data_IF_604640837549
#
_entry.id   IF_604640837549
#
_cell.length_a   1.000
_cell.length_b   1.000
_cell.length_c   1.000
_cell.angle_alpha   90.00
_cell.angle_beta   90.00
_cell.angle_gamma   90.00
#
_symmetry.space_group_name_H-M   'P 1'
#
loop_
_entity.id
_entity.type
_entity.pdbx_description
1 polymer ?
#
# COMPACT_ATOMS: atom_id res chain seq x y z
N UNK A 1 42.78 -4.56 24.60
CA UNK A 1 42.40 -5.05 23.88
C UNK A 1 42.17 -3.79 22.56
N UNK A 2 43.30 -4.18 21.11
CA UNK A 2 43.49 -2.92 20.39
C UNK A 2 42.58 -2.13 19.28
N UNK A 3 42.53 -1.23 19.88
CA UNK A 3 41.34 0.09 19.07
C UNK A 3 42.74 -0.12 18.01
N UNK A 4 42.64 -0.57 16.52
CA UNK A 4 42.96 -0.42 15.40
C UNK A 4 42.39 1.09 14.57
N UNK A 5 42.52 2.23 14.95
CA UNK A 5 42.34 3.39 14.02
C UNK A 5 42.80 3.45 12.57
N UNK A 6 41.82 3.13 12.09
CA UNK A 6 41.46 3.00 10.52
C UNK A 6 40.85 4.05 9.59
N UNK A 7 41.61 5.04 8.94
CA UNK A 7 41.28 6.39 8.19
C UNK A 7 39.82 6.71 7.78
N UNK A 8 38.92 5.65 7.95
CA UNK A 8 37.28 6.33 7.81
C UNK A 8 36.82 6.38 8.99
N UNK A 9 36.62 7.12 10.08
CA UNK A 9 36.77 7.68 10.94
C UNK A 9 35.16 7.44 11.77
N UNK A 10 34.39 6.93 11.10
CA UNK A 10 32.67 6.31 11.46
C UNK A 10 32.15 5.37 11.97
N UNK A 11 32.88 3.75 11.73
CA UNK A 11 32.48 2.60 11.80
C UNK A 11 33.41 1.85 13.10
N UNK A 12 32.57 1.81 14.12
CA UNK A 12 32.81 0.72 15.25
C UNK A 12 32.47 -0.29 15.49
N UNK A 13 33.06 -1.27 15.34
CA UNK A 13 32.89 -2.73 14.98
C UNK A 13 33.45 -3.29 16.29
N UNK A 14 31.77 -4.43 16.63
CA UNK A 14 31.72 -4.46 18.20
C UNK A 14 31.73 -6.35 17.97
N UNK A 15 32.20 -7.07 18.82
CA UNK A 15 31.80 -8.16 18.59
C UNK A 15 29.97 -8.45 19.27
N UNK A 16 29.52 -9.84 18.96
CA UNK A 16 27.89 -9.80 18.60
C UNK A 16 26.93 -9.89 20.12
N UNK A 17 27.92 -10.16 21.08
CA UNK A 17 27.09 -10.68 22.18
C UNK A 17 26.28 -11.14 22.63
N UNK A 18 25.10 -10.99 22.37
CA UNK A 18 23.90 -12.13 22.64
C UNK A 18 23.14 -12.15 21.21
N UNK A 19 23.43 -11.62 20.51
CA UNK A 19 22.70 -11.77 19.16
C UNK A 19 23.39 -12.43 18.25
N UNK A 20 22.26 -13.51 17.25
CA UNK A 20 22.55 -14.23 16.18
C UNK A 20 23.74 -14.08 15.08
N UNK A 21 24.31 -12.15 15.04
CA UNK A 21 25.19 -11.99 14.08
C UNK A 21 26.71 -12.56 14.17
N UNK A 22 27.19 -12.00 13.98
CA UNK A 22 29.04 -12.01 14.05
C UNK A 22 29.55 -11.30 14.37
N UNK A 23 29.31 -9.99 13.94
CA UNK A 23 29.79 -8.35 14.38
C UNK A 23 28.55 -7.32 14.11
N UNK A 24 28.62 -6.72 14.87
CA UNK A 24 27.43 -5.23 15.33
C UNK A 24 28.64 -4.32 14.54
N UNK A 25 28.14 -3.33 14.00
CA UNK A 25 28.61 -1.98 13.24
C UNK A 25 27.47 -1.08 13.81
N UNK A 26 28.69 -0.03 14.48
CA UNK A 26 27.74 1.49 15.13
C UNK A 26 28.77 2.59 13.75
N UNK A 27 27.46 3.06 12.96
CA UNK A 27 27.97 4.16 12.10
C UNK A 27 27.74 5.33 12.55
N UNK A 28 28.37 6.47 12.45
CA UNK A 28 28.08 7.49 12.97
C UNK A 28 26.76 8.06 11.90
N UNK A 29 25.75 9.03 11.58
CA UNK A 29 24.76 9.28 10.78
C UNK A 29 24.07 10.46 11.55
N UNK A 30 24.01 11.30 10.52
CA UNK A 30 22.85 12.63 11.34
C UNK A 30 21.88 12.96 10.35
N UNK A 31 20.72 12.62 10.91
CA UNK A 31 19.28 12.65 10.25
C UNK A 31 19.25 14.17 9.73
N UNK A 32 18.95 14.83 8.45
CA UNK A 32 18.62 16.00 7.44
C UNK A 32 17.52 15.95 6.94
N UNK A 33 16.86 17.16 7.34
CA UNK A 33 14.93 17.74 6.48
C UNK A 33 15.14 18.06 5.17
N UNK A 34 16.74 18.54 4.36
CA UNK A 34 16.43 18.11 3.11
C UNK A 34 16.91 17.22 2.59
N UNK A 35 16.10 16.93 1.49
CA UNK A 35 15.72 15.77 0.76
C UNK A 35 17.08 15.20 -0.05
N UNK A 36 17.78 15.92 -0.23
CA UNK A 36 18.81 15.63 -1.18
C UNK A 36 20.52 15.29 -0.40
N UNK A 37 20.17 16.09 0.78
CA UNK A 37 21.47 16.18 1.87
C UNK A 37 20.91 14.29 2.41
N UNK A 38 19.67 13.95 2.61
CA UNK A 38 19.30 12.94 3.53
C UNK A 38 19.94 11.72 2.37
N UNK A 39 19.34 12.04 0.91
CA UNK A 39 19.58 10.57 -0.14
C UNK A 39 21.54 10.49 0.12
N UNK A 40 22.46 11.51 -0.36
CA UNK A 40 23.39 11.89 -0.35
C UNK A 40 23.89 11.06 1.52
N UNK A 41 23.40 10.95 2.46
CA UNK A 41 23.88 10.64 3.59
C UNK A 41 23.96 9.35 3.77
N UNK A 42 22.94 8.71 2.86
CA UNK A 42 22.51 7.51 3.10
C UNK A 42 23.12 6.29 1.94
N UNK A 43 23.51 6.84 0.79
CA UNK A 43 24.34 6.48 -0.21
C UNK A 43 25.54 6.06 0.37
N UNK A 44 26.42 7.11 0.97
CA UNK A 44 27.40 7.20 1.57
C UNK A 44 27.84 6.15 3.00
N UNK A 45 26.48 6.28 3.80
CA UNK A 45 26.31 4.68 4.43
C UNK A 45 26.10 3.69 4.10
N UNK A 46 25.31 3.32 2.85
CA UNK A 46 25.27 2.13 2.83
C UNK A 46 26.44 1.50 1.90
N UNK A 47 27.30 2.31 1.46
CA UNK A 47 28.61 2.01 0.57
C UNK A 47 29.31 1.93 1.93
N UNK A 48 29.99 2.60 2.87
CA UNK A 48 30.61 2.40 3.94
C UNK A 48 30.82 1.36 4.51
N UNK A 49 29.24 0.54 4.68
CA UNK A 49 29.00 -0.65 5.43
C UNK A 49 29.05 -1.84 4.41
N UNK A 50 28.95 -1.62 2.99
CA UNK A 50 29.36 -2.72 2.17
C UNK A 50 30.59 -2.78 2.32
N UNK A 51 31.08 -2.25 2.00
CA UNK A 51 32.98 -1.86 1.78
C UNK A 51 33.24 -2.92 3.30
N UNK A 52 32.71 -2.76 4.13
CA UNK A 52 33.04 -3.23 5.79
C UNK A 52 32.75 -4.50 5.24
N UNK A 53 31.46 -5.22 4.96
CA UNK A 53 31.01 -6.44 5.63
C UNK A 53 32.21 -7.60 3.82
N UNK A 54 32.72 -7.00 3.04
CA UNK A 54 33.08 -7.65 2.25
C UNK A 54 34.50 -7.31 2.37
N UNK A 55 35.29 -6.79 3.78
CA UNK A 55 36.71 -6.70 3.92
C UNK A 55 36.70 -7.92 5.04
N UNK A 56 35.70 -7.75 5.83
CA UNK A 56 35.51 -9.24 6.67
C UNK A 56 35.03 -10.44 6.27
N UNK A 57 34.41 -10.40 4.77
CA UNK A 57 34.35 -11.66 4.28
C UNK A 57 32.99 -11.96 4.90
N UNK A 58 32.31 -10.99 5.12
CA UNK A 58 30.59 -12.00 5.74
C UNK A 58 29.94 -11.68 4.16
N UNK A 59 28.75 -12.65 4.86
CA UNK A 59 27.70 -13.37 3.52
C UNK A 59 26.28 -12.46 3.98
N UNK A 60 26.19 -12.14 4.99
CA UNK A 60 24.77 -11.64 5.45
C UNK A 60 24.83 -10.74 6.00
N UNK A 61 24.10 -9.63 5.91
CA UNK A 61 23.54 -7.81 7.15
C UNK A 61 22.59 -8.06 7.34
N UNK A 62 22.45 -7.15 8.10
CA UNK A 62 20.87 -6.59 8.53
C UNK A 62 21.11 -4.82 8.64
N UNK A 63 19.99 -4.06 8.55
CA UNK A 63 20.35 -2.75 8.89
C UNK A 63 18.97 -2.74 9.75
N UNK A 64 18.73 -1.66 10.63
CA UNK A 64 18.26 -1.08 11.38
C UNK A 64 16.69 0.02 9.79
N UNK A 65 15.73 -0.20 10.64
CA UNK A 65 15.07 1.15 9.64
C UNK A 65 15.32 2.36 9.92
N UNK A 66 16.63 3.07 9.79
CA UNK A 66 17.39 4.06 10.50
C UNK A 66 16.36 5.63 9.49
N UNK A 67 16.24 6.52 10.75
CA UNK A 67 15.84 7.66 10.00
C UNK A 67 14.22 7.48 10.29
N UNK A 68 13.85 6.27 10.24
CA UNK A 68 12.03 6.28 10.17
C UNK A 68 11.38 6.61 11.49
N UNK A 69 12.30 6.65 12.57
CA UNK A 69 11.96 6.30 13.72
C UNK A 69 11.02 8.18 14.39
N UNK A 70 11.65 8.63 15.27
CA UNK A 70 11.41 10.15 15.84
C UNK A 70 11.96 11.12 15.22
N UNK A 71 12.69 10.88 13.90
CA UNK A 71 13.13 11.83 13.16
C UNK A 71 12.69 12.12 12.50
N UNK A 72 12.39 13.80 11.73
CA UNK A 72 11.11 14.42 10.88
C UNK A 72 11.76 13.60 9.11
N UNK A 73 12.55 12.54 9.04
CA UNK A 73 13.29 12.33 7.62
C UNK A 73 12.08 11.54 7.16
N UNK A 74 11.63 11.64 5.37
CA UNK A 74 10.98 11.64 4.86
C UNK A 74 10.87 9.20 4.62
N UNK A 75 10.16 9.06 4.95
CA UNK A 75 10.10 7.21 5.42
C UNK A 75 10.58 6.94 3.91
N UNK A 76 9.34 7.69 2.67
CA UNK A 76 10.08 6.76 1.47
C UNK A 76 10.87 6.99 0.77
N UNK A 77 12.32 8.62 1.10
CA UNK A 77 13.41 9.04 0.65
C UNK A 77 14.43 7.52 1.36
N UNK A 78 14.03 7.70 2.68
CA UNK A 78 15.18 6.65 3.30
C UNK A 78 14.81 5.27 2.82
N UNK A 79 13.67 4.42 2.86
CA UNK A 79 13.79 2.94 2.43
C UNK A 79 13.75 2.77 0.37
N UNK A 80 13.72 3.95 0.14
CA UNK A 80 14.15 3.86 -1.20
C UNK A 80 15.53 3.67 -1.37
N UNK A 81 15.86 4.53 -0.93
CA UNK A 81 17.72 5.01 -0.94
C UNK A 81 18.12 3.54 -0.52
N UNK A 82 18.06 3.63 0.86
CA UNK A 82 18.47 2.15 1.20
C UNK A 82 18.87 0.73 0.42
N UNK A 83 17.62 0.59 0.13
CA UNK A 83 16.91 -0.66 -0.60
C UNK A 83 17.66 -0.51 -2.06
N UNK A 84 17.15 0.58 -2.31
CA UNK A 84 18.38 1.13 -3.91
C UNK A 84 19.86 0.74 -3.74
N UNK A 85 20.16 1.28 -3.23
CA UNK A 85 21.49 1.21 -3.16
C UNK A 85 22.32 -0.60 -2.30
N UNK A 86 21.31 -0.99 -1.87
CA UNK A 86 21.83 -2.35 -1.55
C UNK A 86 22.05 -3.01 -2.70
N UNK A 87 20.59 -3.15 -3.73
CA UNK A 87 20.43 -3.71 -4.74
C UNK A 87 21.39 -3.79 -5.68
N UNK A 88 21.57 -2.15 -5.63
CA UNK A 88 22.50 -1.89 -6.81
C UNK A 88 24.35 -2.05 -6.35
N UNK A 89 24.86 -2.29 -5.43
CA UNK A 89 26.07 -3.22 -4.81
C UNK A 89 25.59 -4.35 -4.75
N UNK A 90 25.13 -5.28 -4.87
CA UNK A 90 24.73 -6.93 -5.01
C UNK A 90 24.66 -7.27 -6.31
N UNK A 91 24.32 -6.41 -7.13
CA UNK A 91 23.52 -6.92 -8.60
C UNK A 91 25.62 -6.34 -9.19
N UNK A 92 26.12 -4.91 -8.99
CA UNK A 92 27.09 -4.89 -9.46
C UNK A 92 28.60 -5.24 -9.36
N UNK A 93 28.20 -6.08 -8.02
CA UNK A 93 29.67 -6.95 -7.61
C UNK A 93 29.25 -7.97 -7.55
N UNK A 94 27.90 -8.56 -7.78
CA UNK A 94 27.86 -9.98 -8.29
C UNK A 94 27.47 -10.89 -6.87
N UNK A 95 27.39 -10.08 -5.89
CA UNK A 95 27.22 -10.53 -4.25
C UNK A 95 25.68 -11.31 -3.95
N UNK A 96 26.02 -13.02 -3.89
CA UNK A 96 24.75 -13.38 -3.37
C UNK A 96 24.40 -13.18 -1.65
N UNK A 97 24.52 -12.10 -1.53
CA UNK A 97 24.84 -12.08 0.26
C UNK A 97 23.02 -12.03 0.59
N UNK A 98 22.53 -12.23 1.77
CA UNK A 98 21.23 -12.14 2.62
C UNK A 98 21.67 -10.92 2.84
N UNK A 99 20.45 -9.86 2.76
CA UNK A 99 20.63 -8.64 3.26
C UNK A 99 18.65 -9.05 4.19
N UNK A 100 18.87 -7.80 5.20
CA UNK A 100 17.94 -8.12 6.14
C UNK A 100 17.31 -6.42 6.29
N UNK A 101 16.34 -5.79 6.22
CA UNK A 101 15.49 -5.05 6.99
C UNK A 101 14.94 -5.36 8.32
N UNK A 102 15.40 -4.37 9.70
CA UNK A 102 14.92 -4.44 10.97
C UNK A 102 14.03 -3.27 11.15
N UNK A 103 12.35 -3.79 11.03
CA UNK A 103 11.43 -2.80 11.25
C UNK A 103 11.03 -3.29 12.66
N UNK A 104 10.27 -2.07 13.60
CA UNK A 104 9.73 -1.97 14.63
C UNK A 104 8.39 -2.30 14.39
N UNK A 105 7.23 -3.86 15.26
CA UNK A 105 6.27 -3.91 15.39
C UNK A 105 5.09 -3.16 15.24
N UNK A 106 5.41 -2.06 15.54
CA UNK A 106 4.46 -0.89 15.90
C UNK A 106 4.39 -0.04 14.55
N UNK A 107 5.44 -0.42 13.48
CA UNK A 107 5.88 0.85 12.27
C UNK A 107 5.13 0.36 11.31
N UNK A 108 3.79 -0.21 11.07
CA UNK A 108 3.21 -0.41 10.14
C UNK A 108 3.73 -0.19 8.29
N UNK A 109 3.69 1.32 8.98
CA UNK A 109 3.91 2.16 7.43
C UNK A 109 4.89 1.81 7.02
N UNK A 110 5.97 2.15 7.97
CA UNK A 110 7.56 1.45 7.61
C UNK A 110 7.64 0.15 6.97
N UNK A 111 7.42 -0.65 7.82
CA UNK A 111 7.18 -2.06 7.19
C UNK A 111 6.46 -2.40 6.05
N UNK A 112 5.70 -1.56 5.26
CA UNK A 112 4.88 -1.50 3.95
C UNK A 112 5.76 -1.31 3.11
N UNK A 113 6.42 -0.03 3.44
CA UNK A 113 7.37 0.42 2.53
C UNK A 113 8.61 -0.02 2.33
N UNK A 114 9.14 -0.81 3.45
CA UNK A 114 10.40 -1.60 2.74
C UNK A 114 10.20 -3.10 2.17
N UNK A 115 8.74 -3.68 2.29
CA UNK A 115 8.21 -4.83 1.55
C UNK A 115 7.71 -4.31 0.15
N UNK A 116 7.42 -3.11 0.09
CA UNK A 116 6.85 -2.72 -1.20
C UNK A 116 8.73 -2.73 -2.21
N UNK A 117 9.45 -1.91 -1.61
CA UNK A 117 10.54 -1.51 -1.88
C UNK A 117 11.68 -2.80 -2.04
N UNK A 118 11.69 -4.05 -1.65
CA UNK A 118 12.32 -5.00 -1.37
C UNK A 118 11.60 -6.23 -2.59
N UNK A 119 10.46 -5.94 -2.58
CA UNK A 119 9.58 -6.46 -3.94
C UNK A 119 9.71 -6.21 -5.23
N UNK A 120 10.07 -5.26 -5.40
CA UNK A 120 9.95 -4.46 -6.84
C UNK A 120 11.82 -4.97 -7.11
N UNK A 121 10.94 -5.47 -8.94
CA UNK A 121 12.33 -6.38 -9.44
C UNK A 121 12.86 -5.70 -10.15
N UNK A 122 13.12 -4.03 -10.32
CA UNK A 122 13.59 -3.21 -10.91
C UNK A 122 15.41 -2.78 -10.78
N UNK A 123 15.99 -2.89 -11.28
CA UNK A 123 17.29 -2.07 -10.89
C UNK A 123 18.04 -1.38 -11.20
N UNK A 124 17.59 0.23 -11.00
CA UNK A 124 17.53 1.59 -11.54
C UNK A 124 17.54 2.69 -10.01
N UNK A 125 17.87 3.57 -10.10
CA UNK A 125 17.32 5.21 -9.39
C UNK A 125 16.97 5.64 -10.58
N UNK A 126 16.11 4.72 -11.29
CA UNK A 126 15.10 5.45 -12.02
C UNK A 126 14.01 6.02 -11.20
N UNK A 127 13.68 6.99 -11.56
CA UNK A 127 12.02 7.78 -11.83
C UNK A 127 11.71 6.51 -11.99
N UNK A 128 10.30 6.54 -10.87
CA UNK A 128 9.25 6.02 -10.84
C UNK A 128 9.15 5.51 -12.10
N UNK A 129 9.49 3.88 -11.96
CA UNK A 129 8.83 3.23 -13.38
C UNK A 129 7.41 3.97 -13.56
N UNK A 130 7.36 4.62 -15.06
CA UNK A 130 5.94 4.58 -15.18
C UNK A 130 5.35 3.63 -15.04
N UNK A 131 4.55 3.76 -13.99
CA UNK A 131 3.05 3.07 -13.59
C UNK A 131 2.45 4.14 -14.65
N UNK A 132 1.85 3.66 -16.29
CA UNK A 132 0.94 4.72 -16.60
C UNK A 132 -0.62 4.41 -15.78
N UNK A 133 -0.61 5.82 -15.33
CA UNK A 133 -1.44 6.53 -14.75
C UNK A 133 -2.79 6.18 -15.87
N UNK A 134 -4.14 5.40 -15.46
CA UNK A 134 -4.71 5.44 -16.79
C UNK A 134 -4.83 6.54 -17.43
N UNK A 135 -5.18 6.32 -18.79
CA UNK A 135 -5.20 7.78 -19.88
C UNK A 135 -6.19 8.65 -19.59
N UNK A 136 -7.13 7.98 -18.91
CA UNK A 136 -8.57 8.68 -18.48
C UNK A 136 -8.15 9.83 -17.13
N UNK A 137 -7.38 9.08 -16.58
CA UNK A 137 -7.46 10.23 -15.55
C UNK A 137 -6.49 11.75 -16.23
N UNK A 138 -7.53 12.95 -15.04
CA UNK A 138 -7.12 14.26 -15.83
C UNK A 138 -5.75 14.49 -14.98
N UNK A 139 -4.60 15.34 -15.42
CA UNK A 139 -3.82 15.90 -15.16
C UNK A 139 -4.56 17.27 -14.34
N UNK A 140 -3.96 17.30 -13.24
CA UNK A 140 -4.04 18.16 -12.38
C UNK A 140 -2.46 18.95 -12.05
N UNK A 141 -2.64 19.79 -11.70
CA UNK A 141 -1.11 21.01 -11.07
C UNK A 141 -1.66 21.11 -9.28
N UNK A 142 -2.69 20.59 -8.91
CA UNK A 142 -3.39 20.67 -7.20
C UNK A 142 -3.31 19.17 -7.06
N UNK A 143 -2.84 19.12 -5.75
CA UNK A 143 -3.30 18.19 -4.98
C UNK A 143 -4.74 17.01 -5.06
N UNK A 144 -5.68 17.69 -5.73
CA UNK A 144 -7.04 17.04 -6.35
C UNK A 144 -7.28 15.51 -6.47
N UNK A 145 -7.88 15.34 -5.71
CA UNK A 145 -8.51 13.60 -5.70
C UNK A 145 -9.50 13.19 -6.05
N UNK A 146 -10.57 14.33 -6.39
CA UNK A 146 -12.08 13.80 -6.88
C UNK A 146 -12.31 14.37 -7.98
N UNK A 147 -12.46 13.87 -9.18
CA UNK A 147 -13.23 14.38 -10.40
C UNK A 147 -14.24 14.53 -10.82
N UNK A 148 -15.03 15.42 -10.74
CA UNK A 148 -16.47 14.81 -11.23
C UNK A 148 -16.61 14.10 -13.07
N UNK A 149 -17.35 13.71 -13.20
CA UNK A 149 -17.63 13.31 -14.41
C UNK A 149 -18.58 13.63 -15.04
N UNK A 150 -18.14 14.28 -16.37
CA UNK A 150 -19.21 14.94 -17.67
C UNK A 150 -20.26 13.70 -18.14
N UNK A 151 -21.35 13.66 -17.69
CA UNK A 151 -22.24 13.66 -18.05
C UNK A 151 -22.34 12.68 -20.02
N UNK A 152 -21.68 13.73 -20.45
CA UNK A 152 -21.39 13.58 -21.73
C UNK A 152 -20.11 12.08 -22.62
N UNK A 153 -19.76 11.73 -21.68
CA UNK A 153 -18.69 11.04 -21.20
C UNK A 153 -19.09 9.51 -21.04
N UNK A 154 -18.62 8.15 -22.05
CA UNK A 154 -19.04 7.50 -22.04
C UNK A 154 -18.66 6.41 -20.99
N UNK A 155 -17.52 6.43 -19.96
CA UNK A 155 -17.74 6.26 -18.58
C UNK A 155 -18.80 6.74 -18.08
N UNK A 156 -19.04 7.61 -17.49
CA UNK A 156 -20.27 7.94 -16.56
C UNK A 156 -21.42 7.15 -17.26
N UNK A 157 -21.47 7.27 -18.51
CA UNK A 157 -22.81 6.29 -18.62
C UNK A 157 -23.40 4.92 -19.25
N UNK A 158 -21.71 4.28 -19.20
CA UNK A 158 -21.52 3.34 -18.10
C UNK A 158 -21.80 2.47 -17.24
N UNK A 159 -21.05 3.59 -16.17
CA UNK A 159 -21.49 3.72 -14.28
C UNK A 159 -22.62 3.78 -14.36
N UNK A 160 -23.74 4.63 -14.83
CA UNK A 160 -24.67 4.82 -14.66
C UNK A 160 -25.65 3.57 -15.12
N UNK A 161 -25.57 3.05 -16.55
CA UNK A 161 -26.91 1.89 -16.91
C UNK A 161 -26.22 1.01 -16.20
N UNK A 162 -25.01 0.31 -15.36
CA UNK A 162 -25.07 -0.42 -14.90
C UNK A 162 -25.57 -0.33 -13.08
N UNK A 163 -25.34 0.98 -12.64
CA UNK A 163 -26.04 1.13 -11.27
C UNK A 163 -27.63 0.94 -11.61
N UNK A 164 -28.25 1.87 -12.60
CA UNK A 164 -29.64 1.68 -12.68
C UNK A 164 -29.98 0.46 -12.74
N UNK A 165 -29.61 -0.71 -13.46
CA UNK A 165 -29.81 -1.53 -13.84
C UNK A 165 -29.62 -2.55 -12.40
N UNK A 166 -28.84 -2.50 -11.54
CA UNK A 166 -28.54 -2.84 -9.50
C UNK A 166 -29.36 -2.07 -8.59
N UNK A 167 -29.61 -0.68 -9.10
CA UNK A 167 -30.53 -0.26 -8.03
C UNK A 167 -31.66 -0.21 -8.38
N UNK A 168 -32.52 -0.59 -9.39
CA UNK A 168 -33.91 -0.13 -9.94
C UNK A 168 -35.21 -0.07 -8.92
N UNK A 169 -35.45 0.89 -8.38
CA UNK A 169 -36.34 1.49 -7.76
C UNK A 169 -35.79 1.57 -6.57
N UNK A 170 -34.65 1.72 -6.24
CA UNK A 170 -34.04 2.05 -5.30
C UNK A 170 -33.90 3.49 -4.76
N UNK A 171 -33.57 4.18 -6.15
CA UNK A 171 -33.12 5.72 -5.79
C UNK A 171 -33.97 6.69 -6.90
N UNK A 172 -33.90 8.07 -6.71
CA UNK A 172 -34.76 8.56 -7.56
C UNK A 172 -34.01 9.31 -8.65
N UNK A 173 -33.21 9.48 -8.54
CA UNK A 173 -31.84 10.73 -9.13
C UNK A 173 -30.48 10.09 -8.78
N UNK A 174 -29.12 10.39 -10.09
CA UNK A 174 -28.05 10.29 -9.77
C UNK A 174 -27.42 11.73 -9.98
N UNK A 175 -27.05 12.41 -8.64
CA UNK A 175 -25.97 13.32 -8.42
C UNK A 175 -25.20 13.89 -9.07
N UNK A 176 -24.29 13.17 -8.81
CA UNK A 176 -22.75 13.62 -9.43
C UNK A 176 -22.01 12.11 -9.22
N UNK A 177 -21.17 11.85 -10.45
CA UNK A 177 -20.12 10.42 -10.32
C UNK A 177 -18.50 11.13 -10.25
N UNK A 178 -18.09 10.92 -9.29
CA UNK A 178 -16.27 11.16 -9.07
C UNK A 178 -15.57 10.22 -8.90
N UNK A 179 -14.64 10.29 -10.25
CA UNK A 179 -13.30 9.62 -10.39
C UNK A 179 -12.87 9.66 -9.22
N UNK A 180 -11.79 8.62 -8.44
CA UNK A 180 -11.04 9.13 -7.39
C UNK A 180 -9.81 8.88 -7.95
N UNK A 181 -8.24 10.26 -8.23
CA UNK A 181 -7.58 10.03 -8.53
C UNK A 181 -6.50 9.99 -7.43
N UNK A 182 -6.80 8.63 -6.92
CA UNK A 182 -5.39 8.50 -5.56
C UNK A 182 -4.19 7.75 -5.98
N UNK A 183 -3.21 8.71 -7.03
CA UNK A 183 -1.87 8.03 -7.21
C UNK A 183 -1.51 7.36 -6.09
N UNK A 184 -1.32 7.36 -5.36
CA UNK A 184 -0.67 6.87 -4.32
C UNK A 184 -1.38 5.10 -3.73
N UNK A 185 -2.65 5.32 -3.46
CA UNK A 185 -3.29 4.03 -3.51
C UNK A 185 -3.25 3.48 -4.77
N UNK A 186 -3.83 3.73 -5.86
CA UNK A 186 -3.80 2.92 -7.11
C UNK A 186 -2.49 2.36 -7.43
N UNK A 187 -0.90 3.42 -7.27
CA UNK A 187 0.12 2.22 -7.16
C UNK A 187 0.33 1.01 -6.36
N UNK A 188 -0.52 1.13 -5.19
CA UNK A 188 -0.09 -0.09 -3.83
C UNK A 188 -1.07 -0.47 -4.88
N UNK A 189 -2.32 -0.81 -5.00
CA UNK A 189 -3.55 -1.71 -5.85
C UNK A 189 -2.44 -2.11 -6.93
N UNK A 190 -2.12 -1.70 -7.87
CA UNK A 190 -1.25 -2.14 -8.95
C UNK A 190 -0.39 -3.06 -8.42
N UNK A 191 0.30 -2.87 -7.44
CA UNK A 191 1.65 -3.88 -6.95
C UNK A 191 0.99 -5.53 -6.96
N UNK A 192 -0.24 -5.27 -5.22
CA UNK A 192 -1.14 -6.20 -5.51
C UNK A 192 -1.56 -6.84 -6.27
N UNK A 193 -2.22 -6.53 -7.16
CA UNK A 193 -2.45 -6.67 -9.09
C UNK A 193 -1.73 -7.78 -9.37
N UNK A 194 -0.48 -6.88 -9.14
CA UNK A 194 0.40 -7.93 -10.00
C UNK A 194 1.13 -9.34 -8.98
N UNK A 195 0.75 -9.37 -8.05
CA UNK A 195 0.94 -10.37 -7.15
C UNK A 195 0.31 -11.28 -6.63
N UNK A 196 -1.54 -10.55 -7.14
CA UNK A 196 -2.65 -11.86 -7.36
C UNK A 196 -2.19 -12.92 -8.97
N UNK A 197 -2.15 -11.67 -9.54
CA UNK A 197 -1.79 -12.31 -11.46
C UNK A 197 -1.17 -13.32 -11.71
N UNK A 198 0.05 -12.94 -10.66
CA UNK A 198 1.23 -14.16 -10.91
C UNK A 198 0.92 -15.36 -10.12
N UNK A 199 0.21 -15.17 -8.77
CA UNK A 199 0.00 -16.59 -8.04
C UNK A 199 -0.82 -16.98 -8.13
N UNK A 200 -1.69 -16.41 -8.70
CA UNK A 200 -3.37 -17.45 -9.03
C UNK A 200 -3.44 -17.43 -10.45
N UNK A 201 -2.64 -17.25 -11.40
CA UNK A 201 -2.58 -17.53 -12.89
C UNK A 201 -4.01 -16.80 -13.54
N UNK A 202 -4.90 -16.15 -13.01
CA UNK A 202 -6.09 -15.70 -13.17
C UNK A 202 -6.45 -14.35 -12.64
N UNK A 203 -7.32 -13.62 -13.51
CA UNK A 203 -8.34 -12.12 -13.30
C UNK A 203 -9.03 -12.61 -12.01
N UNK A 204 -9.20 -12.18 -10.73
CA UNK A 204 -9.64 -12.48 -9.77
C UNK A 204 -10.18 -10.83 -9.18
N UNK A 205 -9.72 -9.80 -9.76
CA UNK A 205 -9.94 -8.65 -9.91
C UNK A 205 -12.02 -8.44 -10.05
N UNK A 206 -12.74 -8.19 -9.10
CA UNK A 206 -14.07 -7.88 -9.38
C UNK A 206 -14.09 -6.38 -9.27
N UNK A 207 -15.27 -5.98 -9.96
CA UNK A 207 -16.19 -4.21 -9.69
C UNK A 207 -17.20 -4.45 -8.61
N UNK A 208 -17.22 -3.72 -7.38
CA UNK A 208 -17.99 -3.90 -6.21
C UNK A 208 -18.26 -2.73 -5.69
N UNK A 209 -19.69 -2.65 -5.31
CA UNK A 209 -19.87 -1.99 -3.95
C UNK A 209 -19.65 -1.75 -2.73
N UNK A 210 -19.59 -0.74 -2.24
CA UNK A 210 -19.67 -0.18 -0.70
C UNK A 210 -20.13 1.06 -0.42
N UNK A 211 -21.55 0.86 0.66
CA UNK A 211 -22.01 1.40 0.66
C UNK A 211 -21.69 2.06 2.51
N UNK A 212 -21.54 3.79 2.33
CA UNK A 212 -20.98 4.72 4.00
C UNK A 212 -21.86 5.64 3.47
N UNK A 213 -21.69 6.08 5.17
CA UNK A 213 -21.88 7.62 4.93
C UNK A 213 -21.16 8.71 4.75
N UNK A 214 -20.93 10.01 4.26
CA UNK A 214 -20.96 10.76 3.59
C UNK A 214 -19.25 11.09 4.55
N UNK A 215 -19.70 11.00 5.84
CA UNK A 215 -18.05 11.16 6.79
C UNK A 215 -17.61 10.48 6.48
N UNK A 216 -17.38 9.17 6.36
CA UNK A 216 -16.37 8.56 5.40
C UNK A 216 -15.80 8.03 4.36
N UNK A 217 -16.75 8.12 3.52
CA UNK A 217 -16.54 8.18 2.16
C UNK A 217 -15.54 9.53 2.31
N UNK A 218 -14.89 10.44 3.10
CA UNK A 218 -14.25 11.48 3.08
C UNK A 218 -12.68 10.78 3.27
N UNK A 219 -12.78 10.14 4.30
CA UNK A 219 -11.62 9.81 4.90
C UNK A 219 -11.06 8.74 3.88
N UNK A 220 -12.29 7.50 3.33
CA UNK A 220 -11.55 6.47 2.46
C UNK A 220 -10.96 7.03 0.99
N UNK A 221 -11.37 7.99 0.27
CA UNK A 221 -10.95 8.87 -0.63
C UNK A 221 -9.43 9.70 -0.29
N UNK A 222 -9.50 10.14 0.98
CA UNK A 222 -7.79 10.41 1.68
C UNK A 222 -6.76 9.17 2.05
N UNK A 223 -7.39 8.62 2.34
CA UNK A 223 -6.45 7.13 3.53
C UNK A 223 -6.76 5.36 2.66
N UNK A 224 -7.62 5.33 2.03
CA UNK A 224 -8.28 3.96 1.35
C UNK A 224 -8.83 3.63 2.15
N UNK A 225 -9.34 1.77 2.06
CA UNK A 225 -10.23 1.86 2.52
C UNK A 225 -9.32 0.56 3.98
N UNK A 226 -9.61 1.34 5.33
CA UNK A 226 -8.74 0.66 6.05
C UNK A 226 -9.34 0.13 7.20
N UNK A 227 -9.11 -1.33 7.14
CA UNK A 227 -9.42 -2.09 7.98
C UNK A 227 -9.35 -2.35 9.23
N UNK A 228 -8.83 -1.07 9.61
CA UNK A 228 -8.96 -0.87 11.56
C UNK A 228 -10.48 -0.58 11.55
N UNK A 229 -11.10 0.22 10.78
CA UNK A 229 -12.69 0.66 10.79
C UNK A 229 -13.39 -0.47 10.93
N UNK A 230 -12.84 -1.66 10.84
CA UNK A 230 -13.77 -2.99 10.77
C UNK A 230 -14.17 -3.02 11.95
N UNK A 231 -16.28 -3.63 11.77
CA UNK A 231 -16.66 -4.53 12.80
C UNK A 231 -17.62 -2.96 13.20
N UNK A 232 -17.69 -1.85 12.84
CA UNK A 232 -18.68 -1.35 12.77
C UNK A 232 -20.09 -1.27 12.46
N UNK A 233 -20.34 -2.15 11.30
CA UNK A 233 -20.99 -2.39 10.84
C UNK A 233 -21.70 -4.01 11.26
N UNK A 234 -21.10 -4.83 12.17
CA UNK A 234 -20.62 -6.17 11.87
C UNK A 234 -19.69 -7.00 11.84
N UNK A 235 -19.20 -8.36 11.96
CA UNK A 235 -18.37 -8.81 11.53
C UNK A 235 -18.70 -10.20 11.11
N UNK A 236 -19.80 -10.27 10.41
CA UNK A 236 -20.44 -12.05 10.83
C UNK A 236 -19.35 -12.78 9.61
N UNK A 237 -18.57 -12.22 8.47
CA UNK A 237 -17.99 -12.87 7.78
C UNK A 237 -16.60 -12.63 7.52
N UNK A 238 -16.02 -12.28 8.83
CA UNK A 238 -14.68 -11.82 8.99
C UNK A 238 -14.65 -10.13 9.97
N UNK A 239 -13.62 -10.06 10.08
CA UNK A 239 -13.13 -8.61 10.85
C UNK A 239 -12.06 -7.91 9.83
N UNK A 240 -12.76 -7.57 8.46
CA UNK A 240 -12.06 -6.99 7.86
C UNK A 240 -13.01 -5.55 6.95
N UNK A 241 -12.89 -5.42 5.64
CA UNK A 241 -13.83 -4.47 4.75
C UNK A 241 -14.29 -4.93 3.73
N UNK A 242 -15.75 -4.54 4.14
CA UNK A 242 -16.96 -5.87 3.21
C UNK A 242 -17.21 -4.83 2.07
N UNK A 243 -17.64 -5.30 1.03
CA UNK A 243 -18.10 -5.07 0.07
C UNK A 243 -19.07 -5.93 -0.70
N UNK A 244 -20.24 -5.91 -1.79
CA UNK A 244 -20.61 -6.62 -2.27
C UNK A 244 -20.58 -6.43 -3.78
N UNK A 245 -21.51 -7.09 -4.01
CA UNK A 245 -21.88 -7.42 -6.01
C UNK A 245 -23.23 -6.96 -6.14
N UNK A 246 -23.89 -6.73 -4.83
CA UNK A 246 -25.29 -6.22 -5.34
C UNK A 246 -25.28 -4.70 -4.31
N UNK A 247 -25.78 -3.87 -5.06
CA UNK A 247 -25.46 -2.52 -5.15
C UNK A 247 -26.83 -2.10 -3.79
N UNK A 248 -27.65 -3.16 -4.06
CA UNK A 248 -28.96 -2.86 -2.97
C UNK A 248 -28.73 -3.52 -1.39
N UNK A 249 -28.41 -4.47 -1.31
CA UNK A 249 -26.98 -4.47 0.14
C UNK A 249 -26.41 -3.32 0.58
N UNK A 250 -25.04 -2.93 -0.30
CA UNK A 250 -24.57 -1.98 -0.36
C UNK A 250 -25.67 -0.59 -0.10
N UNK A 251 -26.31 -0.33 -0.30
CA UNK A 251 -27.32 0.92 0.08
C UNK A 251 -28.05 0.88 1.48
N UNK A 252 -27.93 -0.18 2.22
CA UNK A 252 -28.52 -0.12 3.66
C UNK A 252 -27.52 0.51 4.39
N UNK A 253 -26.29 0.48 3.84
CA UNK A 253 -25.10 1.00 4.89
C UNK A 253 -24.84 2.62 4.43
N UNK A 254 -25.58 2.59 3.35
CA UNK A 254 -24.99 4.10 3.48
C UNK A 254 -26.37 5.29 4.15
N UNK A 255 -26.03 6.23 4.83
CA UNK A 255 -26.63 7.52 5.47
C UNK A 255 -27.36 8.50 4.82
N UNK A 256 -28.46 9.37 4.33
CA UNK A 256 -28.84 10.74 3.87
C UNK A 256 -28.20 11.64 4.55
N UNK A 257 -27.55 12.37 3.82
CA UNK A 257 -27.00 13.85 4.26
C UNK A 257 -28.45 14.73 4.66
N UNK A 258 -28.54 15.97 4.91
CA UNK A 258 -28.99 16.69 5.47
C UNK A 258 -30.03 17.38 3.87
N UNK A 259 -29.08 17.11 3.03
CA UNK A 259 -29.92 17.09 1.54
C UNK A 259 -30.90 16.01 1.09
N UNK A 260 -30.91 15.08 1.71
CA UNK A 260 -31.37 13.90 1.17
C UNK A 260 -30.35 12.76 0.75
N UNK A 261 -28.81 12.87 0.23
CA UNK A 261 -27.87 12.54 -0.67
C UNK A 261 -27.65 11.60 -0.13
N UNK A 262 -27.15 10.12 -0.56
CA UNK A 262 -26.45 8.89 -0.54
C UNK A 262 -25.00 8.65 -1.07
N UNK A 263 -24.14 8.36 -0.89
CA UNK A 263 -22.59 8.05 -1.18
C UNK A 263 -22.20 6.84 -1.11
N UNK A 264 -22.19 6.24 -1.90
CA UNK A 264 -21.78 4.72 -2.60
C UNK A 264 -20.74 4.36 -3.21
N UNK A 265 -19.62 3.55 -3.08
CA UNK A 265 -18.42 3.40 -4.09
C UNK A 265 -18.74 2.53 -5.23
N UNK A 266 -17.92 2.66 -6.12
CA UNK A 266 -17.90 1.51 -7.22
C UNK A 266 -16.11 1.34 -6.80
N UNK A 267 -15.98 0.00 -6.49
CA UNK A 267 -14.68 -0.35 -6.33
C UNK A 267 -13.93 -1.37 -7.09
N UNK A 268 -12.68 -1.50 -7.34
CA UNK A 268 -11.96 -2.51 -7.54
C UNK A 268 -11.33 -3.53 -6.90
N UNK A 269 -11.70 -4.74 -6.51
CA UNK A 269 -11.87 -5.44 -5.08
C UNK A 269 -10.59 -6.54 -5.98
N UNK A 270 -9.72 -6.61 -5.37
CA UNK A 270 -8.85 -7.96 -5.70
C UNK A 270 -9.30 -9.44 -4.60
N UNK A 271 -10.60 -10.37 -5.11
CA UNK A 271 -11.08 -10.97 -4.18
C UNK A 271 -10.02 -12.71 -4.37
N UNK A 272 -9.32 -12.87 -5.21
CA UNK A 272 -8.43 -14.12 -4.66
C UNK A 272 -9.44 -15.00 -4.99
N UNK A 273 -8.67 -16.29 -4.07
CA UNK A 273 -9.58 -17.47 -3.92
C UNK A 273 -10.05 -16.85 -2.67
N UNK A 274 -11.32 -17.53 -2.42
CA UNK A 274 -12.65 -17.15 -1.29
C UNK A 274 -12.95 -18.39 -0.77
N UNK A 275 -13.07 -18.10 0.06
CA UNK A 275 -13.82 -19.27 1.86
C UNK A 275 -14.65 -18.79 2.13
N UNK A 276 -15.61 -19.52 3.00
CA UNK A 276 -16.82 -18.80 3.86
C UNK A 276 -15.97 -18.51 4.80
N UNK A 277 -16.59 -17.03 4.98
CA UNK A 277 -16.24 -16.62 6.87
C UNK A 277 -16.83 -16.75 7.57
N UNK A 278 -15.90 -16.19 8.38
CA UNK A 278 -16.88 -16.19 9.75
C UNK A 278 -16.39 -15.08 11.11
N UNK A 279 -17.03 -15.05 12.32
CA UNK A 279 -16.68 -13.39 12.97
C UNK A 279 -15.55 -13.53 13.58
N UNK A 280 -14.69 -14.57 13.76
CA UNK A 280 -13.88 -14.64 14.60
C UNK A 280 -12.09 -14.11 13.93
N UNK A 281 -12.41 -14.51 12.12
CA UNK A 281 -11.59 -14.02 11.16
C UNK A 281 -11.43 -12.56 11.39
N UNK A 282 -9.69 -12.42 11.40
CA UNK A 282 -9.27 -11.60 11.52
C UNK A 282 -8.05 -10.86 11.15
N UNK A 283 -7.60 -12.30 10.05
CA UNK A 283 -6.53 -12.17 8.64
C UNK A 283 -7.09 -13.13 8.23
N UNK A 284 -6.66 -13.73 6.62
CA UNK A 284 -7.26 -14.17 5.70
C UNK A 284 -6.63 -15.66 5.90
N UNK A 285 -7.55 -16.54 6.01
CA UNK A 285 -7.96 -17.44 6.12
C UNK A 285 -6.60 -18.45 5.01
N UNK A 286 -6.24 -19.52 6.01
CA UNK A 286 -5.04 -20.20 5.12
C UNK A 286 -5.02 -20.61 3.36
N UNK A 287 -4.48 -20.42 2.80
CA UNK A 287 -5.00 -20.92 1.05
C UNK A 287 -5.80 -19.84 0.81
N UNK A 288 -6.49 -18.98 1.47
CA UNK A 288 -7.61 -18.46 1.13
C UNK A 288 -7.02 -16.74 0.85
N UNK A 289 -7.30 -15.43 0.10
CA UNK A 289 -7.27 -13.93 -0.13
C UNK A 289 -8.06 -13.45 0.20
N UNK A 290 -9.13 -14.10 0.51
CA UNK A 290 -10.61 -12.59 1.00
C UNK A 290 -11.95 -13.93 1.51
N UNK A 291 -12.95 -13.91 2.03
CA UNK A 291 -13.97 -14.35 3.10
C UNK A 291 -15.25 -14.11 1.97
N UNK A 292 -16.46 -15.01 2.21
CA UNK A 292 -17.30 -14.12 1.28
C UNK A 292 -18.64 -15.08 2.50
N UNK A 293 -19.76 -14.48 2.11
CA UNK A 293 -20.99 -15.16 1.90
C UNK A 293 -21.12 -16.09 1.16
N UNK A 294 -20.97 -16.82 0.15
CA UNK A 294 -20.99 -17.44 -0.69
C UNK A 294 -21.89 -16.79 -1.80
N UNK A 295 -22.40 -15.99 -1.63
CA UNK A 295 -23.26 -15.02 -2.27
C UNK A 295 -23.02 -13.86 -3.20
N UNK A 296 -23.11 -12.58 -2.83
CA UNK A 296 -22.57 -11.12 -2.70
C UNK A 296 -21.94 -10.90 -1.83
N UNK A 297 -21.73 -10.59 -0.78
CA UNK A 297 -20.51 -10.30 0.43
C UNK A 297 -19.00 -11.30 0.01
N UNK A 298 -18.21 -10.21 -0.19
CA UNK A 298 -16.80 -10.56 0.09
C UNK A 298 -16.40 -9.41 1.00
N UNK A 299 -15.15 -10.11 1.96
CA UNK A 299 -14.35 -9.54 2.72
C UNK A 299 -12.87 -9.28 2.70
N UNK A 300 -12.23 -8.19 2.30
CA UNK A 300 -10.65 -8.43 2.05
C UNK A 300 -9.94 -8.04 3.57
N UNK A 301 -8.63 -8.64 3.89
CA UNK A 301 -7.88 -8.13 4.71
C UNK A 301 -6.57 -7.60 4.63
N UNK A 302 -6.96 -6.64 3.78
CA UNK A 302 -5.47 -5.89 3.41
C UNK A 302 -5.86 -4.32 2.69
N UNK A 303 -5.33 -3.20 3.01
CA UNK A 303 -5.17 -2.19 2.55
C UNK A 303 -5.45 -2.35 1.19
N UNK A 304 -4.67 -2.50 0.68
CA UNK A 304 -4.08 -2.38 -1.16
C UNK A 304 -5.22 -3.52 -1.51
N UNK A 305 -5.85 -4.22 -1.39
CA UNK A 305 -6.49 -5.46 -1.71
C UNK A 305 -8.08 -4.56 -2.27
N UNK A 306 -8.33 -3.15 -2.20
CA UNK A 306 -9.29 -2.47 -2.90
C UNK A 306 -8.85 -1.03 -3.55
N UNK A 307 -9.23 -0.66 -4.27
CA UNK A 307 -9.31 1.11 -4.67
C UNK A 307 -10.77 1.59 -4.96
N UNK A 308 -10.91 2.36 -4.28
CA UNK A 308 -11.60 3.51 -4.58
C UNK A 308 -11.69 4.12 -5.92
N UNK A 309 -12.41 3.49 -6.67
CA UNK A 309 -12.37 3.80 -8.24
C UNK A 309 -13.29 5.25 -8.41
N UNK A 310 -15.01 5.18 -8.17
CA UNK A 310 -15.39 6.37 -8.46
C UNK A 310 -16.38 5.93 -7.13
N UNK A 311 -16.86 7.40 -6.70
CA UNK A 311 -18.09 7.76 -5.70
C UNK A 311 -19.01 8.39 -6.54
N UNK A 312 -20.26 7.27 -6.54
CA UNK A 312 -21.71 7.87 -6.41
C UNK A 312 -22.59 8.54 -5.38
N UNK A 313 -22.82 9.13 -6.01
CA UNK A 313 -24.21 10.51 -4.84
C UNK A 313 -25.14 10.27 -5.95
N UNK A 314 -26.21 9.95 -4.82
CA UNK A 314 -28.05 9.57 -5.49
C UNK A 314 -28.62 9.86 -3.95
N UNK A 315 -29.85 10.28 -4.95
CA UNK A 315 -30.73 10.39 -3.80
C UNK A 315 -31.67 9.41 -4.14
#
# INVERSE_FOLDING_TARGET
MEITNHPNSALIAIPSGSLSCKKIFFVKWEPNDNEEILRQSLIDLISIVVQNVISHKFTSIAFPAIGCGKHACSVDIVVQTMVYEMKKHLIQRKLSWRVKFVVNANQENVYDEFCKQVLTTEDGFHEATAYQLPATWEKSAEDKIRFTLSTKVHEYKSIVSNFDQAMKGKYTNIIKIERIQNERWYMQYLAHSKDFRKRLEMNTEKRLYHGCPEQAANAIIADCFNRSYAGVNGTVYGVGVYFSSDATYSHGYTKPNASGERCMFLSRVLVGKTTKGNSTMRTRPLGFDSTTDEKHIFVTYHDAQALAEYLITYK
#
